data_IF_829462638424
#
_entry.id   IF_829462638424
#
_cell.length_a   1.000
_cell.length_b   1.000
_cell.length_c   1.000
_cell.angle_alpha   90.00
_cell.angle_beta   90.00
_cell.angle_gamma   90.00
#
_symmetry.space_group_name_H-M   'P 1'
#
loop_
_entity.id
_entity.type
_entity.pdbx_description
1 polymer ?
#
# COMPACT_ATOMS: atom_id res chain seq x y z
N UNK A 1 -8.73 -7.95 4.82
CA UNK A 1 -8.01 -9.64 5.43
C UNK A 1 -7.76 -9.61 7.25
N UNK A 2 -7.14 -7.95 7.44
CA UNK A 2 -7.10 -7.76 9.03
C UNK A 2 -8.35 -7.57 9.59
N UNK A 3 -9.21 -6.95 9.58
CA UNK A 3 -10.76 -6.87 9.95
C UNK A 3 -11.39 -8.08 10.11
N UNK A 4 -11.14 -9.29 9.03
CA UNK A 4 -11.33 -10.52 9.31
C UNK A 4 -10.10 -11.44 10.29
N UNK A 5 -8.83 -11.12 10.12
CA UNK A 5 -8.06 -11.37 11.34
C UNK A 5 -8.95 -11.79 12.96
N UNK A 6 -8.97 -10.35 12.99
CA UNK A 6 -9.22 -9.83 14.08
C UNK A 6 -10.90 -10.03 14.73
N UNK A 7 -12.19 -10.25 13.86
CA UNK A 7 -12.99 -10.61 14.09
C UNK A 7 -13.07 -12.27 14.53
N UNK A 8 -12.43 -13.08 14.07
CA UNK A 8 -11.82 -14.42 14.62
C UNK A 8 -11.34 -14.55 15.82
N UNK A 9 -11.48 -13.62 16.83
CA UNK A 9 -10.65 -14.14 18.05
C UNK A 9 -12.38 -13.94 18.99
N UNK A 10 -13.21 -13.27 18.14
CA UNK A 10 -14.73 -13.26 18.92
C UNK A 10 -15.56 -14.38 18.64
N UNK A 11 -15.95 -15.32 19.39
CA UNK A 11 -17.01 -16.17 20.07
C UNK A 11 -18.12 -16.02 18.51
N UNK A 12 -18.52 -15.01 18.30
CA UNK A 12 -19.59 -14.54 17.58
C UNK A 12 -20.40 -13.88 18.09
N UNK A 13 -21.79 -13.89 17.65
CA UNK A 13 -22.76 -12.62 18.15
C UNK A 13 -22.82 -11.15 17.61
N UNK A 14 -23.08 -10.10 18.44
CA UNK A 14 -23.48 -9.04 18.28
C UNK A 14 -22.12 -8.29 18.55
N UNK A 15 -21.53 -7.17 18.05
CA UNK A 15 -20.23 -6.59 18.55
C UNK A 15 -20.47 -4.73 18.33
N UNK A 16 -21.33 -4.53 19.46
CA UNK A 16 -21.20 -3.03 19.23
C UNK A 16 -19.74 -2.06 19.66
N UNK A 17 -19.74 -1.17 18.57
CA UNK A 17 -17.92 -0.57 18.50
C UNK A 17 -18.50 0.88 18.61
N UNK A 18 -18.12 1.72 19.31
CA UNK A 18 -18.05 3.32 19.25
C UNK A 18 -16.72 4.05 19.39
N UNK A 19 -16.19 4.42 17.75
CA UNK A 19 -14.68 4.52 17.70
C UNK A 19 -15.06 5.96 16.75
N UNK A 20 -14.03 6.96 16.64
CA UNK A 20 -13.65 7.75 15.88
C UNK A 20 -12.23 7.26 14.66
N UNK A 21 -13.00 7.83 13.41
CA UNK A 21 -12.52 7.26 12.54
C UNK A 21 -12.12 8.42 11.44
N UNK A 22 -10.92 8.52 11.40
CA UNK A 22 -10.34 9.77 10.50
C UNK A 22 -11.13 9.92 9.23
N UNK A 23 -11.51 11.04 8.87
CA UNK A 23 -12.06 11.13 7.52
C UNK A 23 -11.35 12.67 6.84
N UNK A 24 -10.37 11.95 6.12
CA UNK A 24 -9.69 13.14 4.96
C UNK A 24 -10.57 13.39 3.82
N UNK A 25 -10.17 14.66 3.22
CA UNK A 25 -10.79 14.94 2.29
C UNK A 25 -9.99 14.40 1.08
N UNK A 26 -10.58 13.72 -0.06
CA UNK A 26 -10.28 13.69 -1.07
C UNK A 26 -9.57 14.74 -2.20
N UNK A 27 -8.23 14.41 -2.36
CA UNK A 27 -7.53 15.14 -2.57
C UNK A 27 -6.77 15.17 -4.54
N UNK A 28 -5.82 15.48 -4.33
CA UNK A 28 -4.74 15.05 -5.64
C UNK A 28 -4.32 13.59 -5.50
N UNK A 29 -3.83 12.75 -6.50
CA UNK A 29 -2.89 11.94 -6.20
C UNK A 29 -2.31 12.40 -5.40
N UNK A 30 -1.19 12.69 -5.34
CA UNK A 30 -0.07 12.95 -4.03
C UNK A 30 -0.21 13.21 -2.75
N UNK A 31 -1.54 13.99 -2.40
CA UNK A 31 -2.06 14.29 -1.42
C UNK A 31 -2.51 13.49 -0.62
N UNK A 32 -3.43 12.72 -1.56
CA UNK A 32 -3.77 10.80 -1.16
C UNK A 32 -2.96 10.06 -0.75
N UNK A 33 -1.30 10.31 -1.39
CA UNK A 33 -0.18 9.08 -1.29
C UNK A 33 0.08 9.76 -0.26
N UNK A 34 0.01 10.98 0.33
CA UNK A 34 1.13 11.57 1.54
C UNK A 34 -0.04 10.95 2.58
N UNK A 35 -1.22 11.46 2.81
CA UNK A 35 -2.64 11.13 3.67
C UNK A 35 -2.05 9.48 3.96
N UNK A 36 -2.20 8.80 3.19
CA UNK A 36 -2.41 7.03 2.95
C UNK A 36 -0.79 6.53 3.83
N UNK A 37 0.22 7.29 3.44
CA UNK A 37 1.74 7.15 4.27
C UNK A 37 1.74 7.52 5.46
N UNK A 38 0.86 8.75 5.94
CA UNK A 38 1.07 9.27 7.27
C UNK A 38 -0.15 8.23 7.87
N UNK A 39 -1.13 7.84 7.52
CA UNK A 39 -1.94 6.65 7.96
C UNK A 39 -1.32 5.25 8.44
N UNK A 40 -0.34 4.81 7.67
CA UNK A 40 -0.14 3.68 8.11
C UNK A 40 1.21 3.84 8.63
N UNK A 41 1.72 4.86 8.79
CA UNK A 41 2.94 5.17 10.06
C UNK A 41 2.38 5.41 11.16
N UNK A 42 1.23 5.99 11.28
CA UNK A 42 0.62 6.37 12.84
C UNK A 42 -0.05 4.52 13.10
N UNK A 43 -0.79 3.60 12.34
CA UNK A 43 -0.90 2.11 12.44
C UNK A 43 0.40 1.55 13.08
N UNK A 44 1.84 1.65 12.12
CA UNK A 44 2.91 0.45 12.71
C UNK A 44 3.70 1.33 13.96
N UNK A 45 3.45 2.59 13.86
CA UNK A 45 4.47 3.06 15.23
C UNK A 45 3.47 3.29 16.33
N UNK A 46 2.54 3.43 16.05
CA UNK A 46 1.35 3.42 17.60
C UNK A 46 0.42 2.42 18.21
N UNK A 47 -0.69 2.80 16.66
CA UNK A 47 -1.61 2.07 17.25
C UNK A 47 -1.66 0.24 17.51
N UNK A 48 -0.95 -0.08 16.50
CA UNK A 48 -0.67 -1.76 16.50
C UNK A 48 0.17 -1.85 17.96
N UNK A 49 1.15 -1.69 17.60
CA UNK A 49 2.24 -1.54 19.00
C UNK A 49 1.41 -1.46 20.38
N UNK A 50 0.77 -0.50 20.35
CA UNK A 50 -0.27 -0.05 21.73
C UNK A 50 -1.58 -0.72 21.90
N UNK A 51 -1.79 -1.38 20.86
CA UNK A 51 -2.50 -2.63 21.23
C UNK A 51 -2.10 -4.10 21.27
N UNK A 52 -0.89 -4.04 20.52
CA UNK A 52 -0.20 -5.45 21.20
C UNK A 52 0.04 -5.46 22.84
N UNK A 53 0.67 -4.34 23.39
CA UNK A 53 0.61 -4.34 24.68
C UNK A 53 -0.33 -4.40 25.23
N UNK A 54 -1.16 -3.83 25.39
CA UNK A 54 -2.73 -3.72 26.25
C UNK A 54 -3.27 -5.07 26.42
N UNK A 55 -3.18 -5.94 24.71
CA UNK A 55 -3.70 -7.17 24.69
C UNK A 55 -2.73 -8.38 25.64
N UNK A 56 -1.51 -8.05 25.43
CA UNK A 56 -0.52 -9.09 26.31
C UNK A 56 -1.18 -8.71 27.49
N UNK A 57 -1.23 -7.35 28.45
CA UNK A 57 -1.52 -7.01 29.76
C UNK A 57 -2.71 -7.67 29.88
N UNK A 58 -3.68 -7.57 29.23
CA UNK A 58 -5.25 -8.77 29.53
C UNK A 58 -4.82 -10.02 29.19
N UNK A 59 -3.93 -10.60 28.93
CA UNK A 59 -2.94 -11.92 28.90
C UNK A 59 -4.13 -12.50 27.30
N UNK A 60 -4.33 -11.51 26.45
CA UNK A 60 -4.29 -12.54 25.00
C UNK A 60 -3.22 -12.44 23.95
N UNK A 61 -2.55 -13.54 24.43
CA UNK A 61 -0.95 -13.01 23.94
C UNK A 61 -0.88 -13.40 22.45
N UNK A 62 -2.49 -14.03 21.70
CA UNK A 62 -2.42 -14.55 20.48
C UNK A 62 -2.93 -13.40 19.56
N UNK A 63 -3.74 -12.67 20.03
CA UNK A 63 -4.40 -11.19 19.75
C UNK A 63 -2.97 -10.08 19.41
N UNK A 64 -2.40 -10.31 20.57
CA UNK A 64 -1.01 -9.18 20.84
C UNK A 64 -0.16 -9.80 19.40
N UNK A 65 0.48 -11.15 19.44
CA UNK A 65 0.94 -11.80 18.23
C UNK A 65 0.09 -11.33 16.73
N UNK A 66 -0.98 -11.04 16.62
CA UNK A 66 -1.76 -10.49 15.64
C UNK A 66 -1.28 -9.32 15.30
N UNK A 67 -1.69 -8.43 16.29
CA UNK A 67 -0.97 -6.78 16.49
C UNK A 67 0.00 -6.87 15.43
N UNK A 68 1.67 -7.67 16.56
CA UNK A 68 2.40 -7.56 16.09
C UNK A 68 2.95 -7.68 14.68
N UNK A 69 2.49 -8.82 13.82
CA UNK A 69 1.99 -9.51 12.87
C UNK A 69 1.66 -7.89 11.60
N UNK A 70 0.44 -7.46 12.01
CA UNK A 70 -0.54 -6.78 10.88
C UNK A 70 0.58 -5.22 11.08
N UNK A 71 1.35 -5.00 12.01
CA UNK A 71 2.11 -4.15 12.24
C UNK A 71 3.26 -3.95 11.02
N UNK A 72 3.62 -4.97 10.87
CA UNK A 72 4.96 -4.98 10.17
C UNK A 72 3.99 -5.12 8.32
N UNK A 73 2.98 -5.55 8.14
CA UNK A 73 2.31 -5.16 6.82
C UNK A 73 2.06 -4.12 6.68
N UNK A 74 1.56 -3.00 7.27
CA UNK A 74 1.07 -1.48 7.60
C UNK A 74 2.21 -0.73 7.33
N UNK A 75 4.16 -1.24 8.07
CA UNK A 75 4.99 -0.72 8.01
C UNK A 75 5.61 -0.66 6.18
N UNK A 76 5.41 -1.96 5.41
CA UNK A 76 5.53 -2.22 4.23
C UNK A 76 4.65 -1.32 3.46
N UNK A 77 3.17 -1.17 3.55
CA UNK A 77 2.16 -0.44 3.09
C UNK A 77 2.73 1.07 3.07
N UNK A 78 2.77 1.53 3.95
CA UNK A 78 3.61 3.04 4.22
C UNK A 78 5.04 3.11 3.36
N UNK A 79 5.52 2.79 3.46
CA UNK A 79 6.55 2.52 2.14
C UNK A 79 6.32 2.64 1.03
N UNK A 80 5.45 1.50 0.19
CA UNK A 80 5.05 1.74 -0.76
C UNK A 80 4.06 2.74 -1.32
N UNK A 81 3.07 3.39 -0.30
CA UNK A 81 2.05 4.92 -0.44
C UNK A 81 3.53 5.82 -0.15
N UNK A 82 4.60 5.89 0.08
CA UNK A 82 5.74 6.94 0.03
C UNK A 82 6.76 6.58 -1.37
N UNK A 83 7.29 6.01 -1.51
CA UNK A 83 7.90 5.66 -2.89
C UNK A 83 7.01 5.96 -3.90
N UNK A 84 5.93 5.74 -3.68
CA UNK A 84 4.62 6.00 -5.06
C UNK A 84 4.86 7.75 -5.11
N UNK A 85 4.43 8.25 -3.66
CA UNK A 85 4.45 9.74 -3.65
C UNK A 85 5.23 10.20 -4.25
N UNK A 86 6.97 9.45 -3.81
CA UNK A 86 8.27 10.55 -4.60
C UNK A 86 8.46 10.10 -5.97
N UNK A 87 8.29 9.27 -6.56
CA UNK A 87 7.91 8.83 -7.94
C UNK A 87 7.02 9.75 -8.33
N UNK A 88 6.05 9.72 -7.67
CA UNK A 88 5.23 10.67 -8.78
C UNK A 88 5.55 12.66 -8.81
N UNK A 89 6.33 12.69 -7.53
CA UNK A 89 6.90 14.35 -7.54
C UNK A 89 8.12 14.67 -8.03
N UNK A 90 8.87 13.51 -8.58
CA UNK A 90 9.88 13.70 -8.98
C UNK A 90 10.26 13.28 -10.80
N UNK A 91 8.31 13.15 -11.18
CA UNK A 91 8.42 12.91 -12.29
C UNK A 91 8.56 11.52 -12.68
N UNK A 92 9.15 9.99 -11.98
CA UNK A 92 9.58 9.10 -12.16
C UNK A 92 8.38 7.96 -12.67
N UNK A 93 7.00 8.68 -12.43
CA UNK A 93 6.35 7.25 -13.06
C UNK A 93 6.53 6.32 -14.30
N UNK A 94 6.44 6.88 -15.10
CA UNK A 94 7.02 6.66 -16.39
C UNK A 94 8.85 6.92 -17.28
N UNK A 95 9.35 6.35 -16.02
CA UNK A 95 10.76 8.08 -16.42
C UNK A 95 11.55 6.99 -15.56
N UNK A 96 12.52 6.71 -15.79
CA UNK A 96 14.08 6.38 -15.57
C UNK A 96 15.69 7.16 -15.65
N UNK A 97 16.30 7.15 -14.47
CA UNK A 97 17.46 7.46 -15.09
C UNK A 97 18.38 7.04 -16.12
N UNK A 98 18.01 5.49 -16.26
CA UNK A 98 18.80 4.60 -17.35
C UNK A 98 17.41 4.13 -17.74
N UNK A 99 18.14 3.05 -18.69
CA UNK A 99 17.27 2.39 -19.28
C UNK A 99 16.84 0.88 -18.38
N UNK A 100 15.64 0.98 -18.56
CA UNK A 100 14.50 -0.08 -18.33
C UNK A 100 13.75 -0.72 -19.21
N UNK A 101 13.20 -2.04 -18.35
CA UNK A 101 12.07 -2.78 -19.58
C UNK A 101 11.09 -2.33 -18.89
N UNK A 102 9.99 -1.76 -19.97
CA UNK A 102 8.41 -0.83 -19.79
C UNK A 102 7.80 -2.20 -20.36
N UNK A 103 6.65 -2.59 -19.45
CA UNK A 103 5.86 -4.06 -19.78
C UNK A 103 4.41 -3.24 -20.15
N UNK A 104 3.85 -3.38 -21.19
CA UNK A 104 2.30 -2.90 -21.67
C UNK A 104 1.43 -4.03 -20.71
N UNK A 105 0.55 -3.35 -19.52
CA UNK A 105 -0.18 -4.44 -19.08
C UNK A 105 -1.74 -5.07 -19.74
N UNK A 106 -2.02 -4.42 -21.07
CA UNK A 106 -3.05 -4.93 -21.68
C UNK A 106 -2.06 -6.31 -23.05
N UNK A 107 -0.96 -5.77 -23.36
CA UNK A 107 -0.98 -6.65 -24.38
C UNK A 107 0.32 -7.83 -24.48
N UNK A 108 1.19 -6.76 -23.28
CA UNK A 108 2.44 -7.55 -22.93
C UNK A 108 3.47 -7.32 -23.54
N UNK A 109 3.62 -6.23 -24.67
CA UNK A 109 4.62 -5.61 -24.94
C UNK A 109 5.71 -5.09 -24.33
N UNK A 110 6.33 -5.19 -24.59
CA UNK A 110 8.34 -4.70 -23.81
C UNK A 110 9.15 -3.53 -24.61
N UNK A 111 9.44 -2.74 -24.10
CA UNK A 111 9.94 -1.36 -24.24
C UNK A 111 11.46 -1.28 -23.27
N UNK A 112 12.25 -1.21 -23.97
CA UNK A 112 14.07 -0.93 -23.47
C UNK A 112 13.89 0.65 -23.71
N UNK A 113 13.92 1.09 -22.64
CA UNK A 113 14.39 2.59 -22.66
C UNK A 113 13.90 3.31 -21.45
N UNK A 114 14.48 4.60 -21.32
CA UNK A 114 14.45 5.77 -20.62
C UNK A 114 12.88 5.79 -19.47
N UNK A 115 12.24 6.00 -20.65
CA UNK A 115 11.13 6.14 -20.94
C UNK A 115 9.71 5.56 -21.48
N UNK A 116 8.72 5.08 -20.65
CA UNK A 116 8.07 4.48 -21.45
C UNK A 116 6.83 5.20 -22.59
N UNK A 117 7.01 4.22 -23.71
CA UNK A 117 6.21 5.41 -25.12
C UNK A 117 4.18 6.01 -24.02
N UNK A 118 4.34 6.60 -25.24
CA UNK A 118 3.03 7.56 -24.61
C UNK A 118 2.00 6.65 -25.00
N UNK A 119 2.26 5.97 -26.02
CA UNK A 119 1.31 4.99 -26.66
C UNK A 119 1.97 3.56 -26.69
N UNK A 120 1.49 2.63 -26.77
CA UNK A 120 1.77 1.21 -26.93
C UNK A 120 1.81 1.22 -28.36
N UNK A 121 2.59 0.80 -29.03
CA UNK A 121 2.84 0.25 -30.37
C UNK A 121 1.93 -1.20 -31.21
N UNK A 122 2.00 -2.05 -30.16
CA UNK A 122 1.17 -2.57 -30.62
C UNK A 122 -0.37 -3.26 -30.44
N UNK A 123 -0.71 -2.52 -29.19
CA UNK A 123 -2.48 -1.94 -28.87
C UNK A 123 -3.13 -1.28 -28.81
N UNK A 124 -1.94 0.65 -29.02
CA UNK A 124 -2.58 1.79 -29.15
C UNK A 124 -2.84 2.16 -27.50
N UNK A 125 -2.84 1.12 -26.43
CA UNK A 125 -3.32 1.71 -25.28
C UNK A 125 -1.96 3.02 -24.61
N UNK A 126 -3.08 3.84 -23.80
CA UNK A 126 -1.58 5.12 -23.46
C UNK A 126 -0.85 4.19 -22.44
N UNK A 127 -0.34 5.28 -22.50
CA UNK A 127 1.27 5.51 -21.32
C UNK A 127 1.19 4.62 -19.45
N UNK A 128 -0.41 5.15 -19.37
CA UNK A 128 -0.73 4.97 -18.06
C UNK A 128 -0.78 2.99 -18.09
N UNK A 129 -0.47 2.57 -19.44
CA UNK A 129 -1.07 1.15 -19.65
C UNK A 129 0.31 0.41 -19.22
N UNK A 130 1.87 1.04 -19.03
CA UNK A 130 3.08 0.96 -18.65
C UNK A 130 3.31 0.62 -17.43
N UNK A 131 4.15 -0.49 -17.13
CA UNK A 131 4.59 -0.33 -15.52
C UNK A 131 6.08 -1.20 -15.73
N UNK A 132 7.10 -1.03 -14.76
CA UNK A 132 8.15 -1.88 -15.04
C UNK A 132 8.14 -3.47 -15.20
N UNK A 133 8.77 -4.00 -16.02
CA UNK A 133 8.62 -5.46 -15.69
C UNK A 133 9.13 -5.97 -14.95
N UNK A 134 8.74 -6.69 -14.17
CA UNK A 134 9.09 -7.44 -12.67
C UNK A 134 8.72 -9.08 -13.09
N UNK A 135 9.89 -9.75 -13.40
CA UNK A 135 9.86 -11.20 -13.43
C UNK A 135 9.76 -11.84 -11.95
N UNK A 136 8.69 -12.26 -11.37
CA UNK A 136 8.56 -12.95 -10.11
C UNK A 136 7.94 -14.34 -10.13
N UNK A 137 7.90 -14.84 -11.46
CA UNK A 137 7.75 -16.71 -11.81
C UNK A 137 8.67 -17.06 -11.56
#
# INVERSE_FOLDING_TARGET
>A
EHAKRFFKFLEGGDVEITESFPAGTIGTTLENLRAAAAGEEHEWTDMYPGFAKIAREEGFEQVAKAFEAVSIAEKQHGKRYTDLADNLEAGRVFKRAGKVVWRCRNCGYLHEAEEAPGVCPACLHPQSYFELLGENW
#
